data_IF_489386770864
#
_entry.id   IF_489386770864
#
_cell.length_a   1.000
_cell.length_b   1.000
_cell.length_c   1.000
_cell.angle_alpha   90.00
_cell.angle_beta   90.00
_cell.angle_gamma   90.00
#
_symmetry.space_group_name_H-M   'P 1'
#
loop_
_entity.id
_entity.type
_entity.pdbx_description
1 polymer ?
#
# COMPACT_ATOMS: atom_id res chain seq x y z
N UNK A 1 2.32 35.52 -6.92
CA UNK A 1 3.15 36.07 -5.70
C UNK A 1 3.37 35.37 -4.85
N UNK A 2 4.26 34.18 -4.67
CA UNK A 2 4.02 32.74 -3.43
C UNK A 2 3.25 33.04 -2.14
N UNK A 3 3.49 32.01 -2.22
CA UNK A 3 3.80 30.38 -1.83
C UNK A 3 2.77 29.49 -1.51
N UNK A 4 3.03 28.31 -1.85
CA UNK A 4 2.45 26.90 -0.76
C UNK A 4 3.87 26.27 -0.82
N UNK A 5 4.62 26.04 0.56
CA UNK A 5 5.51 25.43 1.05
C UNK A 5 5.26 24.31 1.44
N UNK A 6 6.29 23.16 0.62
CA UNK A 6 6.02 21.70 1.76
C UNK A 6 7.96 21.42 1.98
N UNK A 7 8.27 22.05 3.29
CA UNK A 7 9.17 21.49 3.61
C UNK A 7 10.04 20.00 3.64
N UNK A 8 11.11 19.94 2.84
CA UNK A 8 12.06 19.24 3.15
C UNK A 8 12.52 19.43 4.38
N UNK A 9 12.41 18.26 5.24
CA UNK A 9 13.37 18.01 6.64
C UNK A 9 12.86 17.01 7.54
N UNK A 10 13.34 15.87 7.35
CA UNK A 10 14.67 15.42 8.16
C UNK A 10 15.53 14.17 7.28
N UNK A 11 16.86 15.14 7.00
CA UNK A 11 17.54 13.93 7.24
C UNK A 11 17.97 13.04 8.21
N UNK A 12 17.70 11.80 7.70
CA UNK A 12 18.02 10.68 9.03
C UNK A 12 19.63 10.48 8.61
N UNK A 13 20.31 10.73 9.65
CA UNK A 13 22.13 9.77 9.85
C UNK A 13 21.28 8.89 10.30
N UNK A 14 22.02 7.73 9.57
CA UNK A 14 22.26 5.91 9.68
C UNK A 14 23.17 6.17 11.36
N UNK A 15 22.48 5.35 12.00
CA UNK A 15 23.65 4.86 13.14
C UNK A 15 24.02 3.58 12.95
N UNK A 16 25.25 3.03 12.58
CA UNK A 16 25.78 1.35 12.53
C UNK A 16 25.11 1.00 13.74
N UNK A 17 24.73 0.09 13.56
CA UNK A 17 24.93 -1.07 14.36
C UNK A 17 25.68 -2.55 13.91
N UNK A 18 26.55 -2.33 14.51
CA UNK A 18 27.74 -3.41 14.63
C UNK A 18 27.18 -4.05 15.91
N UNK A 19 26.18 -5.01 16.41
CA UNK A 19 26.52 -5.94 17.26
C UNK A 19 26.38 -7.24 16.86
N UNK A 20 26.90 -7.97 16.95
CA UNK A 20 26.83 -9.39 16.47
C UNK A 20 26.55 -10.14 17.99
N UNK A 21 25.42 -10.79 18.36
CA UNK A 21 25.15 -11.98 19.05
C UNK A 21 24.83 -13.23 18.74
N UNK A 22 26.07 -14.05 19.15
CA UNK A 22 25.94 -15.63 18.81
C UNK A 22 24.94 -16.38 19.26
N UNK A 23 24.45 -17.74 18.50
CA UNK A 23 23.52 -18.37 18.81
C UNK A 23 23.92 -19.20 19.82
N UNK A 24 22.99 -19.68 20.75
CA UNK A 24 23.15 -20.30 21.46
C UNK A 24 21.90 -20.89 22.40
N UNK A 25 22.00 -22.26 21.95
CA UNK A 25 20.77 -23.25 22.78
C UNK A 25 19.10 -23.44 22.27
N UNK A 26 18.82 -24.10 20.75
CA UNK A 26 17.24 -24.59 20.99
C UNK A 26 17.29 -26.02 21.38
N UNK A 27 16.99 -25.55 22.38
CA UNK A 27 16.47 -27.23 23.58
C UNK A 27 15.95 -26.78 24.86
N UNK A 28 15.44 -25.51 24.92
CA UNK A 28 14.71 -25.15 26.14
C UNK A 28 13.19 -24.79 26.43
N UNK A 29 12.68 -24.79 25.35
CA UNK A 29 10.93 -24.37 24.93
C UNK A 29 10.42 -25.65 24.88
N UNK A 30 10.21 -26.65 25.81
CA UNK A 30 9.62 -27.85 25.66
C UNK A 30 8.05 -28.11 26.50
N UNK A 31 8.24 -26.83 27.51
CA UNK A 31 7.74 -26.80 28.90
C UNK A 31 7.02 -25.50 28.98
N UNK A 32 5.78 -25.36 28.10
CA UNK A 32 4.88 -24.83 28.77
C UNK A 32 3.38 -25.44 27.58
N UNK A 33 2.64 -26.15 28.77
CA UNK A 33 1.34 -26.61 28.72
C UNK A 33 0.63 -25.89 28.05
N UNK A 34 -0.23 -26.57 27.14
CA UNK A 34 -1.80 -26.87 27.19
C UNK A 34 -2.77 -25.63 27.66
N UNK A 35 -2.36 -24.21 27.13
CA UNK A 35 -3.68 -23.36 27.14
C UNK A 35 -5.10 -24.14 26.37
N UNK A 36 -5.84 -24.69 26.18
CA UNK A 36 -6.85 -25.24 25.61
C UNK A 36 -7.50 -24.10 25.37
N UNK A 37 -7.80 -23.60 24.13
CA UNK A 37 -8.45 -22.27 24.13
C UNK A 37 -10.10 -22.90 23.82
N UNK A 38 -11.04 -22.91 24.71
CA UNK A 38 -12.30 -23.29 24.88
C UNK A 38 -12.73 -22.21 23.84
N UNK A 39 -13.46 -22.34 22.74
CA UNK A 39 -14.52 -22.06 22.00
C UNK A 39 -14.78 -20.59 22.33
N UNK A 40 -13.63 -19.21 21.68
CA UNK A 40 -14.57 -18.26 21.79
C UNK A 40 -15.20 -17.77 20.17
N UNK A 41 -16.32 -17.93 20.36
CA UNK A 41 -16.55 -18.00 18.96
C UNK A 41 -17.05 -16.34 18.66
N UNK A 42 -15.90 -15.61 18.29
CA UNK A 42 -15.81 -14.95 17.13
C UNK A 42 -16.58 -15.71 15.82
N UNK A 43 -17.92 -14.68 15.08
CA UNK A 43 -18.37 -15.45 13.97
C UNK A 43 -16.71 -14.81 13.06
N UNK A 44 -16.15 -15.80 12.26
CA UNK A 44 -16.01 -15.78 11.32
C UNK A 44 -16.64 -14.83 10.26
N UNK A 45 -16.80 -13.65 9.94
CA UNK A 45 -17.74 -13.32 8.75
C UNK A 45 -16.60 -13.66 7.76
N UNK A 46 -17.50 -14.48 6.75
CA UNK A 46 -17.37 -14.45 5.32
C UNK A 46 -16.16 -13.82 4.93
N UNK A 47 -14.92 -14.08 4.98
CA UNK A 47 -13.78 -13.27 3.98
C UNK A 47 -14.55 -13.28 2.38
N UNK A 48 -14.31 -12.21 2.06
CA UNK A 48 -14.39 -11.83 0.53
C UNK A 48 -13.62 -12.85 -0.19
N UNK A 49 -12.37 -12.51 -0.07
CA UNK A 49 -11.47 -13.56 -0.49
C UNK A 49 -10.09 -14.41 0.35
N UNK A 50 -9.24 -14.35 -0.67
CA UNK A 50 -7.79 -14.39 0.02
C UNK A 50 -7.12 -12.95 -0.88
N UNK A 51 -5.59 -12.67 -0.39
CA UNK A 51 -5.25 -11.97 -0.95
C UNK A 51 -4.42 -12.18 -2.69
N UNK A 52 -4.96 -13.36 -2.84
CA UNK A 52 -4.21 -12.85 -4.29
C UNK A 52 -5.74 -12.47 -5.04
N UNK A 53 -7.07 -12.86 -4.43
CA UNK A 53 -8.44 -12.22 -5.32
C UNK A 53 -8.09 -10.54 -5.34
N UNK A 54 -7.88 -10.38 -3.79
CA UNK A 54 -7.70 -8.89 -4.01
C UNK A 54 -6.57 -8.31 -5.10
N UNK A 55 -5.08 -8.76 -5.21
CA UNK A 55 -4.64 -8.10 -6.18
C UNK A 55 -5.39 -8.52 -7.76
N UNK A 56 -5.59 -9.40 -7.81
CA UNK A 56 -6.44 -10.04 -9.22
C UNK A 56 -7.48 -8.74 -9.37
N UNK A 57 -8.15 -8.67 -8.21
CA UNK A 57 -9.46 -7.47 -8.33
C UNK A 57 -9.18 -5.87 -8.37
N UNK A 58 -7.44 -6.09 -7.80
CA UNK A 58 -7.09 -4.46 -8.02
C UNK A 58 -6.64 -4.35 -9.56
N UNK A 59 -5.43 -5.11 -10.02
CA UNK A 59 -5.38 -5.32 -11.60
C UNK A 59 -6.19 -5.02 -12.30
N UNK A 60 -7.59 -5.44 -12.33
CA UNK A 60 -8.76 -5.28 -12.72
C UNK A 60 -9.21 -3.95 -13.14
N UNK A 61 -9.29 -3.34 -11.78
CA UNK A 61 -9.46 -1.90 -11.33
C UNK A 61 -8.53 -0.76 -12.08
N UNK A 62 -7.24 -0.83 -11.79
CA UNK A 62 -6.28 -0.33 -12.23
C UNK A 62 -5.87 -0.14 -13.85
N UNK A 63 -5.99 -1.48 -14.50
CA UNK A 63 -6.02 -1.46 -15.67
C UNK A 63 -7.26 -1.47 -16.92
N UNK A 64 -8.28 -1.93 -16.43
CA UNK A 64 -9.51 -1.81 -17.30
C UNK A 64 -9.36 -3.48 -17.16
N UNK A 65 -8.46 -4.35 -17.77
CA UNK A 65 -8.71 -5.96 -18.15
C UNK A 65 -8.62 -6.73 -17.22
N UNK A 66 -8.85 -7.94 -17.53
CA UNK A 66 -9.19 -9.16 -17.04
C UNK A 66 -8.67 -9.78 -16.32
N UNK A 67 -8.76 -10.18 -14.80
CA UNK A 67 -7.91 -10.89 -13.93
C UNK A 67 -6.66 -12.05 -14.76
N UNK A 68 -6.11 -11.95 -14.97
CA UNK A 68 -5.04 -13.39 -15.95
C UNK A 68 -5.31 -12.85 -17.34
N UNK A 69 -5.66 -11.81 -17.75
CA UNK A 69 -5.18 -10.86 -18.87
C UNK A 69 -3.50 -10.71 -19.05
N UNK A 70 -2.58 -11.21 -19.63
CA UNK A 70 -1.03 -11.17 -19.57
C UNK A 70 -0.88 -9.57 -19.49
N UNK A 71 -1.68 -9.03 -20.37
CA UNK A 71 -1.56 -7.42 -20.87
C UNK A 71 -1.69 -6.74 -19.14
N UNK A 72 -2.43 -7.14 -18.38
CA UNK A 72 -2.36 -6.63 -17.28
C UNK A 72 -0.97 -5.66 -17.01
N UNK A 73 0.29 -6.54 -16.48
CA UNK A 73 2.00 -6.41 -16.84
C UNK A 73 2.55 -5.43 -17.37
N UNK A 74 2.05 -5.38 -18.96
CA UNK A 74 2.61 -4.67 -19.68
C UNK A 74 2.15 -3.31 -20.05
N UNK A 75 0.62 -3.09 -19.56
CA UNK A 75 0.08 -1.69 -19.45
C UNK A 75 0.96 -0.28 -18.79
N UNK A 76 0.95 0.29 -19.74
CA UNK A 76 1.38 1.53 -19.25
C UNK A 76 0.37 3.09 -19.54
N UNK A 77 0.01 3.63 -18.67
CA UNK A 77 -0.84 4.86 -18.56
C UNK A 77 -0.11 5.41 -19.18
N UNK A 78 -1.02 5.93 -20.67
CA UNK A 78 -0.43 6.76 -21.26
C UNK A 78 -0.40 8.67 -20.92
N UNK A 79 -1.52 8.93 -19.95
CA UNK A 79 -1.25 9.63 -19.76
C UNK A 79 -0.50 10.31 -18.31
N UNK A 80 -0.03 9.36 -17.40
CA UNK A 80 0.68 9.84 -15.95
C UNK A 80 1.67 8.66 -16.16
N UNK A 81 2.15 7.35 -17.13
CA UNK A 81 3.72 6.71 -17.37
C UNK A 81 3.07 5.95 -16.02
N UNK A 82 2.09 5.76 -15.65
CA UNK A 82 2.01 4.68 -14.08
C UNK A 82 2.35 3.13 -15.06
N UNK A 83 2.71 2.11 -14.33
CA UNK A 83 2.74 0.79 -15.17
C UNK A 83 2.66 -0.19 -14.23
N UNK A 84 2.69 -1.26 -15.32
CA UNK A 84 1.95 -2.78 -14.76
C UNK A 84 0.42 -3.08 -14.21
N UNK A 85 0.48 -3.94 -13.86
CA UNK A 85 -0.79 -4.45 -12.88
C UNK A 85 -1.44 -3.48 -12.82
N UNK A 86 -0.46 -3.20 -11.37
CA UNK A 86 -0.71 -1.97 -10.32
C UNK A 86 -0.24 -0.72 -10.53
N UNK A 87 -0.21 -0.36 -11.66
CA UNK A 87 0.11 1.08 -12.04
C UNK A 87 0.87 1.74 -11.10
N UNK A 88 2.43 0.91 -11.03
CA UNK A 88 3.04 1.72 -9.78
C UNK A 88 3.77 3.30 -10.30
N UNK A 89 3.70 4.30 -9.56
CA UNK A 89 4.31 4.81 -9.82
C UNK A 89 6.02 5.10 -9.44
N UNK A 90 7.06 5.93 -9.94
CA UNK A 90 7.97 6.18 -9.55
C UNK A 90 8.19 6.50 -8.09
N UNK A 91 7.62 7.11 -7.23
CA UNK A 91 7.78 7.11 -5.77
C UNK A 91 7.39 5.83 -5.21
N UNK A 92 6.94 5.10 -5.09
CA UNK A 92 6.84 3.94 -5.03
C UNK A 92 7.98 3.25 -5.19
N UNK A 93 8.54 3.17 -6.64
CA UNK A 93 9.50 1.86 -6.76
C UNK A 93 10.77 2.31 -6.34
N UNK A 94 11.24 4.40 -5.83
CA UNK A 94 12.12 4.06 -5.23
C UNK A 94 11.96 4.34 -3.68
N UNK A 95 11.01 4.23 -3.02
CA UNK A 95 10.99 3.53 -1.78
C UNK A 95 11.27 2.04 -1.74
N UNK A 96 11.04 1.41 -2.10
CA UNK A 96 10.86 -0.30 -2.47
C UNK A 96 12.17 -0.43 -3.01
N UNK A 97 12.92 0.48 -3.28
CA UNK A 97 14.63 0.13 -3.98
C UNK A 97 14.93 -0.20 -5.01
N UNK A 98 13.78 -0.49 -6.47
CA UNK A 98 14.06 -0.58 -7.65
C UNK A 98 14.53 0.44 -8.40
N UNK A 99 14.23 1.60 -8.18
CA UNK A 99 14.62 3.04 -8.75
C UNK A 99 15.19 3.80 -8.18
N UNK A 100 15.69 4.54 -8.83
CA UNK A 100 16.12 6.19 -8.09
C UNK A 100 15.62 7.13 -9.03
N UNK A 101 15.34 8.61 -8.42
CA UNK A 101 15.05 9.72 -8.92
C UNK A 101 15.04 10.80 -7.83
N UNK A 102 16.06 11.65 -8.41
CA UNK A 102 15.81 12.96 -7.58
C UNK A 102 14.15 13.76 -7.81
N UNK A 103 13.60 13.70 -9.03
CA UNK A 103 12.25 14.42 -9.41
C UNK A 103 11.74 13.25 -10.06
N UNK A 104 10.30 13.28 -9.12
CA UNK A 104 9.08 12.16 -10.16
C UNK A 104 7.64 12.86 -9.68
N UNK A 105 6.80 11.99 -10.33
CA UNK A 105 5.57 12.58 -10.39
C UNK A 105 4.75 13.01 -8.45
N UNK A 106 4.43 14.41 -8.65
CA UNK A 106 4.29 15.18 -7.44
C UNK A 106 5.60 15.88 -6.69
N UNK A 107 7.07 15.64 -7.10
CA UNK A 107 7.59 16.09 -6.83
C UNK A 107 8.68 16.21 -8.02
N UNK A 108 8.53 17.57 -8.68
CA UNK A 108 9.33 18.11 -9.42
C UNK A 108 8.66 17.67 -10.94
N UNK A 109 8.19 16.87 -10.98
CA UNK A 109 7.13 16.48 -12.71
C UNK A 109 5.52 16.47 -12.41
N UNK A 110 4.47 16.38 -13.38
CA UNK A 110 3.64 16.43 -13.59
C UNK A 110 3.69 14.90 -13.86
N UNK A 111 3.99 14.01 -14.30
CA UNK A 111 3.70 12.19 -14.73
C UNK A 111 5.29 11.76 -14.30
N UNK A 112 5.02 10.42 -14.24
CA UNK A 112 6.11 9.62 -14.08
C UNK A 112 6.79 9.47 -15.23
N UNK A 113 8.56 9.61 -15.60
CA UNK A 113 8.91 9.98 -16.69
C UNK A 113 10.00 8.68 -16.90
N UNK A 114 10.14 8.20 -15.89
CA UNK A 114 10.50 6.27 -16.07
C UNK A 114 12.32 7.26 -16.46
N UNK A 115 12.44 8.37 -16.18
CA UNK A 115 14.07 9.07 -16.41
C UNK A 115 15.35 9.09 -15.29
N UNK A 116 14.86 8.44 -14.08
CA UNK A 116 16.12 7.97 -13.38
C UNK A 116 17.14 7.05 -13.53
N UNK A 117 17.18 6.04 -12.22
CA UNK A 117 18.02 4.94 -12.29
C UNK A 117 17.47 3.49 -11.99
N UNK A 118 17.75 2.68 -12.69
CA UNK A 118 17.05 1.27 -12.13
C UNK A 118 18.03 0.50 -11.18
N UNK A 119 17.91 -0.31 -10.11
CA UNK A 119 18.84 -0.28 -9.41
C UNK A 119 19.58 -2.27 -9.50
N UNK A 120 18.80 -2.63 -10.59
CA UNK A 120 18.54 -3.94 -10.02
C UNK A 120 18.36 -5.14 -9.56
N UNK A 121 17.34 -4.48 -8.56
CA UNK A 121 16.99 -5.21 -7.50
C UNK A 121 15.73 -6.56 -8.28
N UNK A 122 15.75 -7.76 -7.99
CA UNK A 122 14.88 -8.55 -8.50
C UNK A 122 15.43 -9.08 -9.91
N UNK A 123 16.62 -8.54 -9.86
CA UNK A 123 17.00 -8.28 -11.86
C UNK A 123 16.47 -7.51 -12.66
N UNK A 124 15.58 -6.55 -11.93
CA UNK A 124 15.08 -5.28 -12.30
C UNK A 124 16.25 -4.12 -13.28
N UNK A 125 16.56 -3.76 -14.07
CA UNK A 125 17.35 -2.72 -14.69
C UNK A 125 16.98 -2.01 -15.48
N UNK A 126 15.72 -1.91 -15.88
CA UNK A 126 14.86 -1.24 -17.11
C UNK A 126 13.58 -1.54 -16.97
N UNK A 127 12.98 -0.14 -17.24
CA UNK A 127 11.48 -0.06 -17.29
C UNK A 127 11.03 -1.48 -17.98
N UNK A 128 11.63 -2.02 -19.49
CA UNK A 128 11.35 -2.88 -20.00
C UNK A 128 11.42 -4.22 -19.15
N UNK A 129 12.23 -4.60 -18.69
CA UNK A 129 11.95 -5.66 -17.77
C UNK A 129 11.39 -5.62 -16.57
N UNK A 130 10.99 -4.79 -16.13
CA UNK A 130 9.54 -4.69 -15.16
C UNK A 130 8.35 -5.25 -15.55
N UNK A 131 7.99 -4.39 -16.69
CA UNK A 131 7.01 -4.88 -17.56
C UNK A 131 6.79 -5.82 -18.19
N UNK A 132 8.18 -6.40 -18.34
CA UNK A 132 7.82 -8.35 -18.55
C UNK A 132 8.29 -9.18 -17.33
N UNK A 133 8.02 -8.63 -16.03
CA UNK A 133 8.25 -9.57 -14.95
C UNK A 133 7.14 -9.18 -14.63
N UNK A 134 6.12 -10.58 -14.46
CA UNK A 134 4.82 -10.83 -13.65
C UNK A 134 5.18 -10.79 -12.56
N UNK A 135 6.38 -12.04 -12.08
CA UNK A 135 6.24 -12.23 -10.47
C UNK A 135 7.06 -11.36 -9.62
N UNK A 136 7.76 -10.25 -10.59
CA UNK A 136 7.99 -9.28 -9.68
C UNK A 136 7.41 -8.10 -9.22
N UNK A 137 5.97 -7.97 -10.25
CA UNK A 137 4.99 -7.00 -9.88
C UNK A 137 4.25 -7.58 -8.85
N UNK A 138 3.97 -8.85 -8.83
CA UNK A 138 3.42 -9.33 -7.58
C UNK A 138 4.57 -9.37 -6.26
N UNK A 139 5.61 -9.31 -6.24
CA UNK A 139 6.68 -9.64 -4.98
C UNK A 139 6.36 -7.70 -4.82
N UNK A 140 6.16 -6.62 -5.90
CA UNK A 140 6.86 -5.24 -5.96
C UNK A 140 5.35 -4.65 -5.26
N UNK A 141 4.23 -5.50 -5.41
CA UNK A 141 2.83 -4.81 -4.58
C UNK A 141 2.43 -5.11 -3.34
N UNK A 142 2.96 -6.70 -2.98
CA UNK A 142 3.49 -6.88 -1.36
C UNK A 142 4.37 -6.18 -0.51
N UNK A 143 5.37 -5.99 -1.36
CA UNK A 143 6.62 -4.96 -0.48
C UNK A 143 5.81 -3.22 0.06
N UNK A 144 4.82 -2.60 -1.15
CA UNK A 144 3.94 -1.65 -1.26
C UNK A 144 3.19 -1.87 -0.14
N UNK A 145 2.44 -2.82 -0.13
CA UNK A 145 1.39 -2.59 1.04
C UNK A 145 2.33 -2.83 2.20
N UNK A 146 2.90 -3.66 2.69
CA UNK A 146 3.64 -4.00 3.87
C UNK A 146 4.09 -2.28 4.55
N UNK A 147 4.73 -1.25 3.32
CA UNK A 147 5.49 -0.39 3.61
C UNK A 147 3.96 0.84 3.97
N UNK A 148 2.75 0.60 3.58
CA UNK A 148 1.93 1.69 3.31
C UNK A 148 1.16 0.66 4.59
N UNK A 149 0.98 -0.82 5.04
CA UNK A 149 0.82 -0.72 6.58
C UNK A 149 1.21 -0.19 7.77
N UNK A 150 3.01 0.04 7.93
CA UNK A 150 3.64 0.48 8.71
C UNK A 150 3.96 1.77 8.81
N UNK A 151 3.36 2.29 7.79
CA UNK A 151 3.76 3.87 8.01
C UNK A 151 2.05 4.81 8.38
N UNK A 152 1.19 3.80 8.07
CA UNK A 152 -0.29 4.08 8.55
C UNK A 152 -0.61 4.01 10.33
N UNK A 153 0.25 2.87 10.69
CA UNK A 153 0.81 2.48 11.96
C UNK A 153 1.50 3.87 12.37
N UNK A 154 2.61 4.13 11.95
CA UNK A 154 3.77 4.91 12.46
C UNK A 154 3.20 6.33 12.52
N UNK A 155 2.58 6.77 11.74
CA UNK A 155 1.54 8.13 11.71
C UNK A 155 0.59 8.16 12.33
N UNK A 156 -0.55 7.29 12.94
CA UNK A 156 -1.25 6.95 13.83
C UNK A 156 -0.61 7.42 15.08
N UNK A 157 0.11 6.41 15.32
CA UNK A 157 1.16 6.78 16.80
C UNK A 157 1.71 7.90 17.01
N UNK A 158 2.25 8.74 16.04
CA UNK A 158 2.69 10.22 16.33
C UNK A 158 1.68 10.97 16.38
N UNK A 159 0.23 10.48 15.80
CA UNK A 159 -0.86 11.30 16.86
C UNK A 159 -1.32 10.56 18.00
N UNK A 160 -0.65 10.31 18.38
CA UNK A 160 -1.34 9.48 19.58
C UNK A 160 -2.54 8.31 19.38
N UNK A 161 -2.96 7.74 18.65
CA UNK A 161 -3.60 6.97 18.03
C UNK A 161 -3.16 5.71 17.57
N UNK A 162 -3.98 4.65 17.00
CA UNK A 162 -4.09 3.34 16.43
C UNK A 162 -4.80 2.56 15.54
N UNK A 163 -4.20 1.81 14.93
CA UNK A 163 -5.37 1.54 14.05
C UNK A 163 -6.13 0.60 14.29
N UNK A 164 -6.20 -0.11 15.67
CA UNK A 164 -7.36 -0.63 15.99
C UNK A 164 -8.73 0.09 16.74
N UNK A 165 -7.98 1.40 16.39
CA UNK A 165 -9.27 2.05 16.71
C UNK A 165 -10.43 2.82 15.59
N UNK A 166 -9.72 1.92 14.24
CA UNK A 166 -10.84 2.05 13.49
C UNK A 166 -10.72 0.45 12.85
N UNK A 167 -9.86 -0.48 12.96
CA UNK A 167 -10.21 -1.56 12.16
C UNK A 167 -11.54 -2.46 12.97
N UNK A 168 -12.40 -2.52 11.49
CA UNK A 168 -14.11 -3.60 12.10
C UNK A 168 -14.92 -2.40 12.25
N UNK A 169 -14.71 -1.34 12.72
CA UNK A 169 -15.88 -0.47 12.46
C UNK A 169 -16.24 0.28 11.41
N UNK A 170 -17.95 0.29 11.69
CA UNK A 170 -18.53 0.86 10.52
C UNK A 170 -18.41 2.28 10.06
N UNK A 171 -18.14 3.31 9.54
CA UNK A 171 -18.13 4.47 9.38
C UNK A 171 -19.05 5.20 8.33
N UNK A 172 -19.53 6.60 8.98
CA UNK A 172 -20.48 6.90 7.72
C UNK A 172 -19.97 8.35 7.16
N UNK A 173 -19.81 8.06 5.89
CA UNK A 173 -18.49 9.24 5.21
C UNK A 173 -19.98 9.98 4.70
N UNK A 174 -19.50 11.03 4.41
CA UNK A 174 -20.57 12.21 3.39
C UNK A 174 -19.81 12.78 2.84
N UNK A 175 -20.13 12.40 1.13
CA UNK A 175 -19.67 12.54 0.08
C UNK A 175 -20.16 12.76 -1.06
N UNK A 176 -20.15 14.55 -1.60
CA UNK A 176 -21.11 14.45 -2.97
C UNK A 176 -22.95 14.57 -2.30
N UNK A 177 -23.21 14.78 -1.04
CA UNK A 177 -24.61 15.00 -0.57
C UNK A 177 -25.18 13.70 -0.40
N UNK A 178 -24.10 12.63 -0.80
CA UNK A 178 -24.37 11.16 -0.30
C UNK A 178 -24.18 10.59 0.90
N UNK A 179 -24.36 9.60 1.74
CA UNK A 179 -23.81 9.24 2.79
C UNK A 179 -23.33 7.56 2.56
N UNK A 180 -22.21 7.15 2.89
CA UNK A 180 -21.71 6.12 2.61
C UNK A 180 -21.33 5.44 4.14
N UNK A 181 -21.63 4.23 4.31
CA UNK A 181 -21.13 3.17 5.39
C UNK A 181 -20.21 2.11 5.06
N UNK A 182 -19.08 2.53 5.99
CA UNK A 182 -17.93 1.60 5.04
C UNK A 182 -17.28 0.79 6.44
N UNK A 183 -17.06 -0.80 6.60
CA UNK A 183 -16.61 -1.00 7.57
C UNK A 183 -15.01 -1.32 6.90
N UNK A 184 -14.46 -0.63 8.02
CA UNK A 184 -13.02 -0.52 7.94
C UNK A 184 -11.81 -1.43 7.76
N UNK A 185 -11.20 -1.85 7.02
CA UNK A 185 -10.65 -3.53 6.91
C UNK A 185 -9.26 -3.22 6.49
N UNK A 186 -8.47 -3.72 7.22
CA UNK A 186 -6.69 -4.07 6.16
C UNK A 186 -6.96 -3.66 5.39
N UNK A 187 -7.45 -4.88 3.79
CA UNK A 187 -7.50 -4.94 3.08
C UNK A 187 -7.96 -3.53 2.06
N UNK A 188 -8.88 -3.18 2.61
CA UNK A 188 -9.68 -2.29 2.23
C UNK A 188 -8.53 -0.69 2.80
N UNK A 189 -8.09 -0.65 3.51
CA UNK A 189 -6.59 0.56 3.75
C UNK A 189 -5.73 0.52 2.94
N UNK A 190 -5.00 -0.71 2.62
CA UNK A 190 -4.26 -1.02 1.78
C UNK A 190 -4.44 -0.39 0.34
N UNK A 191 -5.44 -0.72 0.33
CA UNK A 191 -6.17 -0.31 -1.70
C UNK A 191 -6.42 1.06 -1.71
N UNK A 192 -7.35 1.83 -0.43
CA UNK A 192 -7.37 3.01 0.02
C UNK A 192 -5.37 3.93 -0.34
N UNK A 193 -4.95 3.49 0.59
CA UNK A 193 -3.43 3.50 0.48
C UNK A 193 -2.46 3.56 -0.80
N UNK A 194 -2.71 2.72 -1.63
CA UNK A 194 -2.29 2.42 -3.02
C UNK A 194 -2.86 3.77 -4.02
N UNK A 195 -3.73 3.69 -3.92
CA UNK A 195 -4.71 4.93 -4.94
C UNK A 195 -4.06 6.45 -4.59
N UNK A 196 -4.32 6.61 -3.26
CA UNK A 196 -3.62 8.02 -2.34
C UNK A 196 -2.46 8.18 -1.52
N UNK A 197 -2.28 7.11 -1.14
CA UNK A 197 -0.99 7.03 0.06
C UNK A 197 -1.63 6.97 0.79
N UNK A 198 -0.18 6.51 1.91
CA UNK A 198 -1.04 6.22 3.20
C UNK A 198 -1.04 7.91 4.42
N UNK A 199 -0.45 9.03 3.85
CA UNK A 199 -1.17 9.94 4.43
C UNK A 199 -2.68 10.18 4.44
N UNK A 200 -3.02 10.44 2.99
CA UNK A 200 -4.32 10.90 2.84
C UNK A 200 -5.42 9.62 3.39
N UNK A 201 -4.92 7.80 3.98
CA UNK A 201 -5.46 7.49 4.41
C UNK A 201 -5.48 8.01 5.56
N UNK A 202 -4.60 8.50 6.55
CA UNK A 202 -4.47 9.07 7.72
C UNK A 202 -5.56 10.22 8.24
N UNK A 203 -5.09 10.91 7.02
CA UNK A 203 -6.40 12.20 7.21
C UNK A 203 -8.08 11.83 6.95
N UNK A 204 -7.88 10.35 6.01
CA UNK A 204 -9.26 10.08 5.97
C UNK A 204 -9.80 9.43 7.21
N UNK A 205 -9.42 8.84 8.04
CA UNK A 205 -9.47 8.07 9.21
C UNK A 205 -9.70 9.18 10.93
N UNK A 206 -8.58 10.08 10.54
CA UNK A 206 -8.51 10.86 11.90
C UNK A 206 -9.52 12.05 11.63
N UNK A 207 -9.67 12.73 10.23
CA UNK A 207 -10.36 14.21 10.15
C UNK A 207 -11.44 13.73 9.33
N UNK A 208 -11.74 12.27 8.76
CA UNK A 208 -12.96 12.54 7.37
C UNK A 208 -12.96 12.97 6.37
N UNK A 209 -11.20 13.32 6.14
CA UNK A 209 -10.86 14.14 4.83
C UNK A 209 -11.02 13.34 3.59
N UNK A 210 -11.97 13.47 2.98
CA UNK A 210 -11.96 12.37 1.33
C UNK A 210 -11.39 12.73 0.42
N UNK A 211 -10.56 12.54 0.32
CA UNK A 211 -9.41 12.76 -1.27
C UNK A 211 -9.80 11.94 -2.41
N UNK A 212 -9.44 12.63 -3.74
CA UNK A 212 -9.33 11.94 -5.11
C UNK A 212 -8.07 11.84 -5.59
N UNK A 213 -8.16 11.07 -6.61
CA UNK A 213 -7.22 10.87 -7.98
C UNK A 213 -7.14 11.82 -8.76
N UNK A 214 -6.71 12.17 -9.50
CA UNK A 214 -6.42 12.59 -11.24
C UNK A 214 -7.25 12.13 -11.94
N UNK A 215 -8.12 11.12 -12.13
CA UNK A 215 -9.45 11.07 -12.44
C UNK A 215 -10.52 11.13 -11.95
N UNK A 216 -10.56 11.82 -10.55
CA UNK A 216 -11.62 12.24 -9.95
C UNK A 216 -11.98 10.85 -8.86
N UNK A 217 -11.31 9.30 -8.96
CA UNK A 217 -12.17 8.46 -8.29
C UNK A 217 -11.64 8.55 -6.44
N UNK A 218 -12.40 8.21 -5.90
CA UNK A 218 -12.67 8.56 -4.39
C UNK A 218 -11.36 7.59 -3.65
N UNK A 219 -11.01 8.14 -2.76
CA UNK A 219 -10.42 7.14 -1.76
C UNK A 219 -11.44 6.07 -0.89
N UNK A 220 -12.62 6.67 -1.12
CA UNK A 220 -13.36 5.98 -0.46
C UNK A 220 -13.46 4.29 -1.16
N UNK A 221 -13.41 4.78 -2.48
CA UNK A 221 -14.39 3.66 -3.57
C UNK A 221 -13.26 2.49 -3.25
N UNK A 222 -11.82 2.82 -3.03
CA UNK A 222 -10.87 1.75 -3.02
C UNK A 222 -11.47 1.23 -1.73
N UNK A 223 -11.20 1.78 0.00
CA UNK A 223 -11.39 1.18 0.76
C UNK A 223 -13.15 0.36 0.80
N UNK A 224 -13.73 1.01 0.32
CA UNK A 224 -15.12 0.00 0.06
C UNK A 224 -15.42 -0.78 -0.61
N UNK A 225 -14.56 -0.95 -1.79
CA UNK A 225 -14.68 -1.76 -2.70
C UNK A 225 -13.10 -2.96 -2.87
N UNK A 226 -11.98 -2.75 -1.89
CA UNK A 226 -11.49 -3.70 -1.24
C UNK A 226 -11.54 -4.30 -0.39
N UNK A 227 -12.79 -3.69 0.87
CA UNK A 227 -12.95 -4.94 1.97
C UNK A 227 -13.42 -5.43 1.99
N UNK A 228 -12.99 -6.21 2.90
CA UNK A 228 -12.77 -7.77 3.52
C UNK A 228 -12.57 -8.41 2.58
N UNK A 229 -11.02 -8.56 2.38
CA UNK A 229 -10.23 -9.83 1.95
C UNK A 229 -9.20 -10.17 3.06
N UNK A 230 -9.08 -11.03 3.06
CA UNK A 230 -8.17 -12.08 4.38
C UNK A 230 -6.52 -11.59 3.26
N UNK A 231 -5.89 -10.70 4.20
CA UNK A 231 -4.56 -10.01 4.00
C UNK A 231 -3.96 -10.35 5.46
N UNK A 232 -2.64 -11.40 5.15
CA UNK A 232 -1.68 -11.70 6.14
C UNK A 232 -0.78 -10.68 6.61
#
# INVERSE_FOLDING_TARGET
MYPILILLSELFIIPNSTNLVSPTNIQEISHYSNYSLSQVNISKGKTKGNLQEMLDALGERETGKKAGDPQQYTFENPQLGFLGKYQFAEVILIRLGYYQASKFYRNGTDKNYWRGTWTNKQGIDSKAKLLNSPKVQEIAIREAFSVYWEDINSSLKKQRKSINDYLGKSIKFRERGKIKTIIVTRSGLLAAAHLRGYDNVVKLLVQGNISHDEFGTSILEYLEKFGGYSVQ
#
